data_IF_254326036737
#
_entry.id   IF_254326036737
#
_cell.length_a   1.000
_cell.length_b   1.000
_cell.length_c   1.000
_cell.angle_alpha   90.00
_cell.angle_beta   90.00
_cell.angle_gamma   90.00
#
_symmetry.space_group_name_H-M   'P 1'
#
loop_
_entity.id
_entity.type
_entity.pdbx_description
1 polymer ?
#
# COMPACT_ATOMS: atom_id res chain seq x y z
N UNK A 1 -41.17 -14.70 26.87
CA UNK A 1 -40.51 -15.47 25.64
C UNK A 1 -39.42 -16.12 25.88
N UNK A 2 -38.23 -16.64 25.50
CA UNK A 2 -36.63 -16.86 25.77
C UNK A 2 -36.08 -16.79 24.51
N UNK A 3 -35.55 -15.48 23.94
CA UNK A 3 -34.62 -15.18 22.64
C UNK A 3 -33.48 -16.57 22.40
N UNK A 4 -33.00 -16.89 22.86
CA UNK A 4 -31.97 -18.04 22.66
C UNK A 4 -32.68 -19.54 22.44
N UNK A 5 -34.79 -19.87 22.78
CA UNK A 5 -35.38 -20.59 22.59
C UNK A 5 -35.14 -20.84 20.95
N UNK A 6 -35.66 -19.02 20.44
CA UNK A 6 -36.35 -18.85 19.29
C UNK A 6 -35.64 -18.97 18.43
N UNK A 7 -34.22 -18.06 18.75
CA UNK A 7 -32.96 -18.65 17.77
C UNK A 7 -32.56 -20.11 17.80
N UNK A 8 -32.51 -20.86 18.67
CA UNK A 8 -31.92 -22.33 18.18
C UNK A 8 -33.29 -22.92 17.80
N UNK A 9 -34.45 -22.65 17.66
CA UNK A 9 -35.31 -23.25 16.78
C UNK A 9 -35.32 -22.42 15.14
N UNK A 10 -35.23 -21.18 15.05
CA UNK A 10 -34.82 -20.27 13.54
C UNK A 10 -33.56 -21.45 13.13
N UNK A 11 -32.52 -21.51 13.80
CA UNK A 11 -31.37 -22.22 13.18
C UNK A 11 -31.65 -23.69 12.80
N UNK A 12 -32.52 -24.45 13.51
CA UNK A 12 -32.86 -26.06 13.25
C UNK A 12 -33.67 -25.86 12.60
N UNK A 13 -35.00 -25.13 11.87
CA UNK A 13 -35.60 -25.10 10.96
C UNK A 13 -34.62 -24.72 9.42
N UNK A 14 -33.62 -23.52 9.87
CA UNK A 14 -33.18 -23.10 8.16
C UNK A 14 -31.55 -24.36 7.91
N UNK A 15 -31.18 -25.08 8.92
CA UNK A 15 -30.40 -26.13 8.79
C UNK A 15 -31.23 -27.48 7.81
N UNK A 16 -32.45 -27.04 8.26
CA UNK A 16 -33.18 -28.31 7.45
C UNK A 16 -33.94 -27.89 6.20
N UNK A 17 -33.84 -26.92 6.13
CA UNK A 17 -34.23 -25.71 4.56
C UNK A 17 -32.99 -25.48 3.74
N UNK A 18 -31.79 -25.49 3.85
CA UNK A 18 -30.84 -25.37 3.66
C UNK A 18 -30.84 -26.02 2.35
N UNK A 19 -30.55 -27.52 2.30
CA UNK A 19 -30.45 -28.46 1.09
C UNK A 19 -31.52 -28.83 0.10
N UNK A 20 -32.81 -27.92 0.60
CA UNK A 20 -34.27 -27.76 -0.42
C UNK A 20 -34.15 -27.10 -1.07
N UNK A 21 -33.91 -27.17 -2.53
CA UNK A 21 -33.48 -26.07 -3.41
C UNK A 21 -35.04 -25.66 -3.82
N UNK A 22 -34.72 -24.10 -3.89
CA UNK A 22 -35.52 -22.92 -3.90
C UNK A 22 -35.82 -22.36 -2.85
N UNK A 23 -36.08 -22.84 -1.14
CA UNK A 23 -36.05 -22.60 -0.33
C UNK A 23 -35.67 -20.92 -0.20
N UNK A 24 -35.91 -19.91 0.39
CA UNK A 24 -35.63 -18.67 0.99
C UNK A 24 -34.69 -19.06 0.80
N UNK A 25 -34.30 -20.06 2.12
CA UNK A 25 -32.71 -20.18 3.42
C UNK A 25 -31.54 -20.44 1.98
N UNK A 26 -31.77 -21.64 0.77
CA UNK A 26 -31.00 -22.06 -0.37
C UNK A 26 -30.50 -20.69 -0.63
N UNK A 27 -31.70 -19.75 -1.29
CA UNK A 27 -31.07 -18.48 -1.86
C UNK A 27 -30.42 -17.51 -1.25
N UNK A 28 -30.52 -17.49 -0.14
CA UNK A 28 -29.51 -16.82 0.58
C UNK A 28 -28.46 -17.46 0.86
N UNK A 29 -28.41 -18.45 1.20
CA UNK A 29 -26.82 -19.41 1.19
C UNK A 29 -26.09 -19.39 -0.05
N UNK A 30 -26.75 -19.28 -1.54
CA UNK A 30 -25.81 -19.01 -2.56
C UNK A 30 -25.20 -17.32 -2.67
N UNK A 31 -26.20 -16.98 -2.09
CA UNK A 31 -25.92 -14.98 -2.36
C UNK A 31 -24.55 -15.07 -1.34
N UNK A 32 -24.57 -15.15 -0.03
CA UNK A 32 -23.66 -15.39 0.97
C UNK A 32 -22.46 -16.23 0.58
N UNK A 33 -22.45 -17.39 -0.06
CA UNK A 33 -21.42 -18.21 -0.90
C UNK A 33 -20.75 -17.17 -1.78
N UNK A 34 -21.48 -16.68 -2.67
CA UNK A 34 -21.13 -16.02 -4.08
C UNK A 34 -19.86 -14.90 -3.31
N UNK A 35 -20.90 -14.34 -2.38
CA UNK A 35 -20.02 -13.27 -1.73
C UNK A 35 -18.84 -13.17 -1.10
N UNK A 36 -19.18 -14.60 -0.37
CA UNK A 36 -17.90 -14.83 0.82
C UNK A 36 -16.64 -14.87 -0.31
N UNK A 37 -16.64 -16.12 -1.10
CA UNK A 37 -15.64 -16.44 -2.33
C UNK A 37 -15.58 -15.15 -3.02
N UNK A 38 -16.44 -13.99 -3.36
CA UNK A 38 -15.69 -12.66 -4.22
C UNK A 38 -14.92 -12.62 -3.19
N UNK A 39 -15.24 -11.85 -2.10
CA UNK A 39 -14.55 -11.43 -0.94
C UNK A 39 -13.57 -11.88 -0.72
N UNK A 40 -13.07 -13.23 -0.48
CA UNK A 40 -11.93 -13.86 -0.49
C UNK A 40 -11.27 -13.77 -1.42
N UNK A 41 -11.33 -14.11 -2.75
CA UNK A 41 -10.38 -13.78 -3.77
C UNK A 41 -9.95 -12.36 -4.21
N UNK A 42 -10.54 -10.86 -3.70
CA UNK A 42 -10.09 -9.81 -3.70
C UNK A 42 -9.55 -10.01 -2.90
N UNK A 43 -9.26 -10.75 -1.69
CA UNK A 43 -8.43 -10.50 -0.41
C UNK A 43 -7.15 -11.17 -0.49
N UNK A 44 -7.23 -12.41 -1.42
CA UNK A 44 -6.10 -13.03 -2.11
C UNK A 44 -5.69 -12.33 -3.09
N UNK A 45 -6.43 -11.59 -3.88
CA UNK A 45 -5.47 -10.76 -5.11
C UNK A 45 -4.94 -9.51 -4.51
N UNK A 46 -5.46 -9.12 -3.07
CA UNK A 46 -4.46 -7.40 -2.74
C UNK A 46 -3.47 -7.97 -1.81
N UNK A 47 -4.07 -8.94 -1.33
CA UNK A 47 -2.40 -9.38 -0.79
C UNK A 47 -1.13 -9.92 -1.43
N UNK A 48 -1.51 -10.23 -2.95
CA UNK A 48 -0.39 -10.92 -3.43
C UNK A 48 0.23 -9.78 -4.39
N UNK A 49 -0.85 -8.83 -4.59
CA UNK A 49 -0.67 -7.43 -5.49
C UNK A 49 -1.17 -7.01 -5.02
N UNK A 50 -1.08 -5.95 -3.61
CA UNK A 50 -1.14 -4.50 -3.19
C UNK A 50 -1.36 -3.45 -3.58
N UNK A 51 -1.92 -2.91 -4.50
CA UNK A 51 -2.18 -1.37 -5.47
C UNK A 51 -1.79 -0.27 -4.05
N UNK A 52 -1.31 0.97 -5.36
CA UNK A 52 -1.47 1.91 -3.86
C UNK A 52 -2.88 2.58 -3.40
N UNK A 53 -4.19 2.01 -4.10
CA UNK A 53 -5.49 2.37 -3.83
C UNK A 53 -6.73 1.05 -3.53
N UNK A 54 -5.80 0.31 -3.34
CA UNK A 54 -6.47 -1.08 -2.56
C UNK A 54 -7.21 -0.94 -1.29
N UNK A 55 -8.15 -1.65 -1.18
CA UNK A 55 -9.35 -1.28 -0.25
C UNK A 55 -9.15 -2.12 1.29
N UNK A 56 -8.06 -3.07 1.08
CA UNK A 56 -7.66 -4.21 2.33
C UNK A 56 -6.41 -3.53 2.73
N UNK A 57 -6.20 -3.68 1.64
CA UNK A 57 -4.36 -4.03 1.84
C UNK A 57 -3.57 -2.84 1.03
N UNK A 58 -2.95 -1.75 1.55
CA UNK A 58 -2.19 -0.85 1.15
C UNK A 58 -0.48 -1.32 0.53
N UNK A 59 0.05 -0.81 -0.71
CA UNK A 59 1.23 -1.36 -0.83
C UNK A 59 2.30 -0.92 -0.35
N UNK A 60 3.20 -1.64 0.73
CA UNK A 60 4.43 -0.81 1.05
C UNK A 60 5.11 -0.07 0.53
N UNK A 61 5.26 -0.40 0.13
CA UNK A 61 7.04 -0.43 -1.26
C UNK A 61 6.37 1.15 -1.33
N UNK A 62 7.09 2.30 -1.62
CA UNK A 62 7.16 3.61 -1.71
C UNK A 62 6.67 3.76 -3.71
N UNK A 63 5.68 4.67 -4.30
CA UNK A 63 5.87 5.14 -5.29
C UNK A 63 6.95 5.21 -6.03
N UNK A 64 7.54 4.72 -7.32
CA UNK A 64 8.60 5.26 -7.88
C UNK A 64 8.17 6.02 -8.34
N UNK A 65 8.72 7.59 -8.00
CA UNK A 65 9.10 8.58 -8.50
C UNK A 65 9.30 8.57 -9.91
N UNK A 66 8.58 9.44 -11.04
CA UNK A 66 9.45 9.48 -12.55
C UNK A 66 10.96 10.35 -12.06
N UNK A 67 11.79 10.39 -13.53
CA UNK A 67 12.43 11.15 -13.08
C UNK A 67 12.57 12.70 -13.33
N UNK A 68 10.93 12.70 -14.16
CA UNK A 68 10.68 14.17 -14.36
C UNK A 68 9.70 14.84 -12.84
N UNK A 69 8.96 13.86 -12.28
CA UNK A 69 8.89 14.57 -10.62
C UNK A 69 9.86 14.75 -9.87
N UNK A 70 11.07 13.87 -9.74
CA UNK A 70 12.51 14.24 -9.30
C UNK A 70 12.89 15.06 -9.45
N UNK A 71 12.85 15.54 -10.81
CA UNK A 71 13.70 16.63 -11.50
C UNK A 71 12.63 17.77 -10.95
N UNK A 72 11.02 17.66 -11.35
CA UNK A 72 10.35 19.57 -10.55
C UNK A 72 10.29 19.33 -8.80
N UNK A 73 10.66 18.13 -8.23
CA UNK A 73 10.69 18.09 -7.38
C UNK A 73 11.91 19.04 -6.46
N UNK A 74 13.01 18.56 -7.00
CA UNK A 74 14.23 19.26 -6.79
C UNK A 74 14.63 20.86 -7.68
N UNK A 75 13.51 21.09 -8.31
CA UNK A 75 13.42 22.54 -9.10
C UNK A 75 13.83 23.87 -8.57
N UNK A 76 13.21 23.56 -6.75
CA UNK A 76 13.36 24.88 -6.07
C UNK A 76 14.52 24.84 -5.14
N UNK A 77 15.19 24.15 -5.11
CA UNK A 77 16.77 23.37 -4.65
C UNK A 77 17.24 23.35 -5.35
N UNK A 78 17.43 23.47 -6.81
CA UNK A 78 19.01 24.20 -7.38
C UNK A 78 19.49 25.48 -7.67
N UNK A 79 18.30 26.15 -7.33
CA UNK A 79 18.79 27.90 -7.20
C UNK A 79 19.31 28.31 -5.73
N UNK A 80 19.63 27.42 -5.04
CA UNK A 80 20.69 27.93 -3.98
C UNK A 80 21.95 27.37 -4.22
N UNK A 81 22.90 28.36 -4.01
CA UNK A 81 24.10 28.68 -4.39
C UNK A 81 25.36 26.99 -3.96
N UNK A 82 24.68 25.83 -3.45
CA UNK A 82 25.15 24.95 -2.57
C UNK A 82 25.67 24.02 -3.53
N UNK A 83 25.05 23.91 -5.08
CA UNK A 83 25.29 23.27 -6.15
C UNK A 83 26.54 22.80 -6.71
N UNK A 84 26.56 24.69 -7.23
CA UNK A 84 27.93 25.37 -7.74
C UNK A 84 28.94 24.70 -6.46
N UNK A 85 29.21 24.75 -5.59
CA UNK A 85 30.11 24.20 -4.19
C UNK A 85 30.20 22.97 -4.70
N UNK A 86 29.04 21.54 -4.61
CA UNK A 86 29.54 20.52 -4.59
C UNK A 86 30.01 20.39 -6.06
N UNK A 87 29.50 20.73 -6.88
CA UNK A 87 29.65 20.48 -8.47
C UNK A 87 31.21 20.96 -8.30
N UNK A 88 32.47 21.75 -7.66
CA UNK A 88 33.46 22.32 -7.38
C UNK A 88 33.73 21.45 -6.58
N UNK A 89 33.61 20.79 -6.14
CA UNK A 89 34.05 19.70 -4.97
C UNK A 89 34.36 18.45 -5.29
N UNK A 90 33.48 17.72 -5.92
CA UNK A 90 33.68 16.71 -7.48
C UNK A 90 34.18 16.58 -8.28
N UNK A 91 34.67 18.06 -8.54
CA UNK A 91 35.50 18.30 -9.81
C UNK A 91 37.11 18.16 -8.90
N UNK A 92 37.01 18.31 -8.03
CA UNK A 92 38.38 18.75 -7.10
C UNK A 92 39.19 17.56 -7.11
N UNK A 93 40.71 17.28 -7.35
CA UNK A 93 41.56 16.04 -7.33
C UNK A 93 41.92 16.38 -5.56
N UNK A 94 42.30 14.81 -5.04
CA UNK A 94 42.34 14.85 -4.07
C UNK A 94 43.83 15.92 -3.25
N UNK A 95 44.55 16.15 -4.00
CA UNK A 95 45.92 16.59 -4.15
C UNK A 95 45.41 18.38 -4.18
N UNK A 96 44.82 18.82 -4.78
CA UNK A 96 43.64 20.49 -5.26
C UNK A 96 43.23 20.53 -3.42
N UNK A 97 42.28 19.72 -3.35
CA UNK A 97 41.59 19.49 -1.60
C UNK A 97 42.40 19.37 -0.62
N UNK A 98 43.76 18.81 -0.89
CA UNK A 98 44.50 18.92 0.68
C UNK A 98 45.18 20.54 0.31
N UNK A 99 45.56 21.07 -0.86
CA UNK A 99 46.29 22.18 -0.59
C UNK A 99 44.99 23.47 -0.03
N UNK A 100 43.76 22.85 -0.44
CA UNK A 100 42.46 24.04 0.09
C UNK A 100 42.73 24.04 1.88
N UNK A 101 42.57 22.70 2.07
CA UNK A 101 42.68 22.45 3.86
C UNK A 101 43.83 23.02 4.35
N UNK A 102 44.93 23.00 4.02
CA UNK A 102 46.52 23.31 4.34
C UNK A 102 45.90 25.28 4.55
N UNK A 103 45.52 25.76 3.65
CA UNK A 103 45.60 27.27 3.56
C UNK A 103 44.89 27.76 4.26
N UNK A 104 43.54 27.11 4.41
CA UNK A 104 42.47 27.29 5.61
C UNK A 104 42.98 27.14 7.19
N UNK A 105 43.98 25.73 7.36
CA UNK A 105 44.49 26.20 8.69
C UNK A 105 45.54 26.97 9.32
N UNK A 106 46.37 27.58 7.81
CA UNK A 106 47.65 28.48 8.35
C UNK A 106 46.96 30.27 7.91
N UNK A 107 45.62 30.15 7.87
CA UNK A 107 44.68 31.43 8.31
C UNK A 107 44.46 32.06 9.75
#
# INVERSE_FOLDING_TARGET
>A
MNIKKKLIKEVENFRRTILLKGSPAFKIGVWVSGLTIGLTWILFSEYNQPKTNNLFFKKKEADIFTNEEIEKWNKPYFSNNKQELLVKDSKLTVDEKRKIILKEIYK
#
